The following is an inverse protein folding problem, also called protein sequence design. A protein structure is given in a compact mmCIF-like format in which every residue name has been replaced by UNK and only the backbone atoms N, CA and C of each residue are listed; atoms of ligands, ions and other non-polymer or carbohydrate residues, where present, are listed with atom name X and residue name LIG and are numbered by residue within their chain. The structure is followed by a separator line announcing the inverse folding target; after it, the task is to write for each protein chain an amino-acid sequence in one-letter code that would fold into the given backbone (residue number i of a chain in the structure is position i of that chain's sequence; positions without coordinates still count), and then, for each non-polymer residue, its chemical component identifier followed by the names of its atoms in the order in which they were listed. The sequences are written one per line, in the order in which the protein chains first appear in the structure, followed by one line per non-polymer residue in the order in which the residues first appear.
data_IF_812838055330
#
_entry.id   IF_812838055330
#
_cell.length_a   1.000
_cell.length_b   1.000
_cell.length_c   1.000
_cell.angle_alpha   90.00
_cell.angle_beta   90.00
_cell.angle_gamma   90.00
#
_symmetry.space_group_name_H-M   'P 1'
#
loop_
_entity.id
_entity.type
_entity.pdbx_description
1 polymer ?
#
# COMPACT_ATOMS: atom_id res chain seq x y z
N UNK A 1 10.30 9.59 -20.21
CA UNK A 1 10.60 10.82 -19.31
C UNK A 1 11.33 10.72 -18.75
N UNK A 2 12.74 11.43 -18.61
CA UNK A 2 14.46 11.15 -17.86
C UNK A 2 14.02 12.52 -16.54
N UNK A 3 12.84 11.41 -15.80
CA UNK A 3 12.61 11.96 -14.51
C UNK A 3 13.84 11.30 -13.44
N UNK A 4 13.89 12.01 -12.42
CA UNK A 4 14.77 11.24 -11.32
C UNK A 4 13.74 11.13 -10.07
N UNK A 5 13.66 10.05 -9.46
CA UNK A 5 12.99 9.37 -8.57
C UNK A 5 14.02 9.47 -7.28
N UNK A 6 13.50 10.10 -6.21
CA UNK A 6 14.14 10.16 -4.90
C UNK A 6 12.97 9.52 -3.73
N UNK A 7 14.10 8.98 -2.91
CA UNK A 7 13.03 8.31 -1.55
C UNK A 7 13.79 8.80 -0.40
N UNK A 8 13.21 9.38 0.65
CA UNK A 8 13.09 9.57 1.72
C UNK A 8 12.50 8.74 2.82
N UNK A 9 13.35 8.32 3.46
CA UNK A 9 12.58 7.20 4.67
C UNK A 9 13.37 8.02 6.43
N UNK A 10 12.89 8.78 7.14
CA UNK A 10 11.87 9.66 7.19
C UNK A 10 11.78 10.85 5.85
N UNK A 11 10.86 11.44 5.77
CA UNK A 11 10.56 12.50 4.55
C UNK A 11 11.09 13.51 5.11
N UNK A 12 11.88 14.24 4.28
CA UNK A 12 12.23 15.39 4.41
C UNK A 12 12.01 16.80 4.43
N UNK A 13 10.83 16.92 4.44
CA UNK A 13 9.61 18.29 4.29
C UNK A 13 8.31 18.29 4.80
N UNK A 14 7.39 18.97 4.71
CA UNK A 14 6.11 18.86 5.05
C UNK A 14 5.77 18.26 6.81
N UNK A 15 4.52 18.03 6.73
CA UNK A 15 4.04 17.83 8.32
C UNK A 15 4.26 16.11 8.60
N UNK A 16 5.51 15.56 8.23
CA UNK A 16 5.01 13.87 7.88
C UNK A 16 6.97 13.70 8.37
N UNK A 17 7.41 14.93 8.53
CA UNK A 17 9.17 14.86 8.57
C UNK A 17 9.63 13.75 10.17
N UNK A 18 9.10 14.30 10.97
CA UNK A 18 9.77 13.29 12.49
C UNK A 18 8.69 11.77 12.19
N UNK A 19 7.67 11.77 11.28
CA UNK A 19 6.89 10.60 11.47
C UNK A 19 7.99 8.98 10.57
N UNK A 20 7.85 7.95 11.08
CA UNK A 20 7.42 6.53 10.35
C UNK A 20 7.19 6.74 9.19
N UNK A 21 7.78 7.54 8.10
CA UNK A 21 6.75 7.25 6.74
C UNK A 21 7.83 7.57 5.19
N UNK A 22 7.35 7.02 4.06
CA UNK A 22 8.59 7.18 2.95
C UNK A 22 7.38 8.08 2.35
N UNK A 23 8.51 9.26 1.91
CA UNK A 23 8.43 10.20 0.88
C UNK A 23 9.31 9.72 -0.42
N UNK A 24 8.43 9.98 -1.51
CA UNK A 24 8.68 10.02 -2.73
C UNK A 24 8.78 11.33 -3.71
N UNK A 25 9.75 11.60 -4.13
CA UNK A 25 9.72 12.95 -5.00
C UNK A 25 9.79 12.62 -6.48
N UNK A 26 9.26 12.74 -7.56
CA UNK A 26 9.84 12.97 -8.47
C UNK A 26 9.51 14.31 -9.38
N UNK A 27 11.20 14.41 -9.96
CA UNK A 27 11.51 15.72 -10.90
C UNK A 27 11.62 15.29 -12.24
N UNK A 28 10.86 16.04 -12.97
CA UNK A 28 11.00 16.09 -14.53
C UNK A 28 11.20 17.35 -14.94
N UNK A 29 12.23 17.58 -15.49
CA UNK A 29 12.13 18.80 -16.96
C UNK A 29 11.46 18.18 -17.84
N UNK A 30 10.01 19.18 -17.86
CA UNK A 30 9.06 18.64 -19.32
C UNK A 30 8.91 20.08 -20.25
N UNK A 31 9.17 19.56 -21.36
CA UNK A 31 9.56 20.67 -22.71
C UNK A 31 7.70 21.33 -22.55
N UNK A 32 8.26 22.84 -22.89
CA UNK A 32 7.07 23.66 -23.35
C UNK A 32 6.05 23.11 -24.44
N UNK A 33 4.65 23.04 -24.32
CA UNK A 33 4.10 23.33 -25.65
C UNK A 33 3.31 24.64 -26.19
N UNK A 34 2.43 25.13 -24.86
CA UNK A 34 2.09 26.59 -25.12
C UNK A 34 2.57 27.88 -25.50
N UNK A 35 3.75 28.06 -24.94
CA UNK A 35 4.83 28.95 -24.43
C UNK A 35 6.36 28.41 -24.60
N UNK A 36 6.17 27.87 -25.82
CA UNK A 36 7.23 27.98 -26.57
C UNK A 36 8.03 28.51 -27.45
N UNK A 37 7.22 29.80 -27.93
CA UNK A 37 7.03 30.64 -28.76
C UNK A 37 7.50 32.16 -27.86
N UNK A 38 7.42 31.87 -26.61
CA UNK A 38 8.15 32.80 -25.93
C UNK A 38 9.36 32.75 -25.31
N UNK A 39 9.90 30.99 -25.09
CA UNK A 39 11.21 30.36 -24.28
C UNK A 39 11.35 29.23 -24.90
N UNK A 40 12.45 28.75 -24.84
CA UNK A 40 13.04 27.45 -24.73
C UNK A 40 13.08 26.18 -23.72
N UNK A 41 13.20 27.12 -23.04
CA UNK A 41 14.51 26.42 -21.51
C UNK A 41 12.46 25.28 -20.89
N UNK A 42 13.38 24.16 -20.31
CA UNK A 42 12.11 23.11 -20.18
C UNK A 42 11.70 24.03 -18.65
N UNK A 43 10.45 23.05 -18.49
CA UNK A 43 9.95 23.96 -17.02
C UNK A 43 10.55 22.64 -16.42
N UNK A 44 10.76 23.02 -14.91
CA UNK A 44 10.90 22.13 -13.87
C UNK A 44 9.65 21.59 -13.10
N UNK A 45 9.02 20.40 -13.68
CA UNK A 45 7.71 19.68 -12.68
C UNK A 45 8.60 19.05 -11.73
N UNK A 46 7.72 19.37 -10.23
CA UNK A 46 7.90 18.05 -8.96
C UNK A 46 6.40 17.76 -8.73
N UNK A 47 6.37 16.69 -8.62
CA UNK A 47 5.36 15.65 -7.69
C UNK A 47 5.79 14.84 -6.43
N UNK A 48 5.09 15.04 -5.31
CA UNK A 48 5.16 14.72 -3.73
C UNK A 48 4.24 13.55 -3.97
N UNK A 49 5.14 12.36 -2.80
CA UNK A 49 3.75 11.49 -2.28
C UNK A 49 4.74 11.48 -1.01
N UNK A 50 3.52 11.07 0.12
CA UNK A 50 3.99 10.42 1.40
C UNK A 50 3.34 9.45 1.76
N UNK A 51 3.56 8.30 2.19
CA UNK A 51 2.84 7.13 2.72
C UNK A 51 3.40 7.17 4.17
N UNK A 52 2.05 6.97 5.08
CA UNK A 52 2.87 6.68 6.32
C UNK A 52 2.68 5.25 6.91
N UNK A 53 3.59 4.85 7.84
CA UNK A 53 3.45 3.32 7.99
C UNK A 53 2.98 3.53 9.28
N UNK A 54 1.69 3.26 9.23
CA UNK A 54 1.23 2.46 10.50
C UNK A 54 1.66 1.06 10.91
N UNK A 55 2.02 0.79 12.43
CA UNK A 55 2.37 -0.51 12.89
C UNK A 55 0.57 -1.03 13.22
N UNK A 56 0.56 -1.74 12.48
CA UNK A 56 -0.96 -2.76 12.04
C UNK A 56 -1.22 -3.28 13.92
N UNK A 57 -2.29 -3.95 13.81
CA UNK A 57 -2.89 -4.30 15.09
C UNK A 57 -2.12 -5.73 15.25
N UNK A 58 -2.75 -6.28 16.73
CA UNK A 58 -2.05 -7.74 16.89
C UNK A 58 -2.53 -8.78 15.85
N UNK A 59 -1.71 -9.37 15.12
CA UNK A 59 -2.27 -10.40 13.92
C UNK A 59 -1.97 -11.71 14.83
N UNK A 60 -3.41 -12.00 15.10
CA UNK A 60 -3.89 -13.49 14.81
C UNK A 60 -3.42 -14.34 14.04
N UNK A 61 -3.62 -13.70 12.70
CA UNK A 61 -3.38 -14.67 11.44
C UNK A 61 -2.50 -13.88 10.71
N UNK A 62 -1.08 -13.91 10.47
CA UNK A 62 -0.23 -13.50 9.44
C UNK A 62 0.34 -14.26 8.22
N UNK A 63 0.13 -13.89 7.08
CA UNK A 63 0.47 -14.64 5.73
C UNK A 63 1.13 -13.60 5.27
N UNK A 64 2.70 -14.23 5.53
CA UNK A 64 4.12 -13.56 4.86
C UNK A 64 3.96 -13.53 3.35
N UNK A 65 3.62 -14.94 2.93
CA UNK A 65 4.26 -14.85 1.61
C UNK A 65 2.92 -13.73 0.28
N UNK A 66 4.33 -12.94 0.04
CA UNK A 66 3.90 -11.93 -0.52
C UNK A 66 3.20 -12.21 -2.36
N UNK A 67 3.05 -13.37 -2.27
CA UNK A 67 2.68 -13.82 -4.36
C UNK A 67 1.47 -15.22 -3.51
N UNK A 68 1.33 -15.48 -2.62
CA UNK A 68 0.18 -17.05 -2.59
C UNK A 68 -1.14 -16.50 -2.95
N UNK A 69 -1.78 -16.86 -4.05
CA UNK A 69 -3.06 -16.91 -3.75
C UNK A 69 -3.84 -17.41 -2.72
N UNK A 70 -4.91 -17.19 -2.39
CA UNK A 70 -5.34 -17.62 -0.84
C UNK A 70 -4.97 -17.54 0.49
N UNK A 71 -3.80 -16.97 0.48
CA UNK A 71 -2.91 -16.63 1.30
C UNK A 71 -3.43 -16.93 2.87
N UNK A 72 -4.52 -16.58 2.87
CA UNK A 72 -4.74 -16.92 4.42
C UNK A 72 -6.55 -17.47 3.49
N UNK A 73 -6.66 -18.54 3.56
CA UNK A 73 -7.81 -19.13 3.32
C UNK A 73 -8.33 -19.56 4.58
N UNK A 74 -9.84 -19.29 4.51
CA UNK A 74 -10.77 -20.07 5.53
C UNK A 74 -12.01 -20.42 4.50
N UNK A 75 -12.02 -21.58 4.65
CA UNK A 75 -12.98 -22.37 3.88
C UNK A 75 -13.67 -23.41 4.34
N UNK A 76 -14.32 -24.23 3.54
CA UNK A 76 -15.58 -25.43 4.37
C UNK A 76 -16.88 -24.42 4.84
N UNK A 77 -17.29 -25.22 6.03
CA UNK A 77 -18.41 -24.72 6.96
C UNK A 77 -17.54 -24.66 8.59
N UNK A 78 -16.56 -23.84 8.55
CA UNK A 78 -15.61 -22.93 9.62
C UNK A 78 -16.48 -21.76 10.01
N UNK A 79 -16.59 -21.99 11.58
CA UNK A 79 -16.74 -20.82 12.08
C UNK A 79 -15.70 -20.32 13.03
N UNK A 80 -14.91 -19.23 12.43
CA UNK A 80 -13.73 -18.40 13.28
C UNK A 80 -13.97 -17.23 13.88
N UNK A 81 -14.15 -16.98 15.33
CA UNK A 81 -13.92 -15.67 15.97
C UNK A 81 -12.50 -15.35 16.27
N UNK A 82 -11.81 -14.13 16.05
CA UNK A 82 -10.78 -14.04 16.64
C UNK A 82 -11.06 -12.10 17.05
N UNK A 83 -11.06 -12.44 18.66
CA UNK A 83 -11.47 -11.49 19.65
C UNK A 83 -10.30 -10.77 19.85
N UNK A 84 -10.17 -9.14 19.78
CA UNK A 84 -8.32 -8.67 20.26
C UNK A 84 -7.81 -8.72 19.06
N UNK A 85 -7.90 -9.40 17.94
CA UNK A 85 -6.49 -9.38 16.75
C UNK A 85 -7.44 -9.08 15.64
N UNK A 86 -6.27 -9.30 14.51
CA UNK A 86 -6.33 -9.18 12.82
C UNK A 86 -6.37 -10.06 12.57
N UNK A 87 -6.71 -10.74 11.39
CA UNK A 87 -6.01 -11.58 10.13
C UNK A 87 -5.01 -10.51 8.96
N UNK A 88 -4.11 -11.13 8.74
CA UNK A 88 -3.18 -10.14 8.23
C UNK A 88 -2.47 -10.96 7.08
N UNK A 89 -2.27 -9.93 5.58
CA UNK A 89 -2.05 -10.99 4.45
C UNK A 89 -0.90 -10.02 3.88
N UNK A 90 0.35 -10.17 3.50
CA UNK A 90 1.22 -9.99 2.95
C UNK A 90 1.08 -9.94 1.25
N UNK A 91 0.61 -10.95 1.11
CA UNK A 91 0.17 -11.44 -0.54
C UNK A 91 -0.61 -10.29 -1.06
N UNK A 92 -0.18 -10.35 -2.29
CA UNK A 92 -0.51 -8.85 -3.44
C UNK A 92 -1.67 -9.36 -4.39
N UNK A 93 -1.96 -10.73 -4.23
CA UNK A 93 -2.72 -11.00 -4.72
C UNK A 93 -4.62 -10.45 -4.50
N UNK A 94 -5.41 -10.57 -5.61
CA UNK A 94 -6.80 -9.82 -5.04
C UNK A 94 -7.84 -11.02 -4.26
N UNK A 95 -7.50 -12.28 -4.22
CA UNK A 95 -7.49 -13.35 -2.87
C UNK A 95 -6.50 -13.53 -1.57
N UNK A 96 -6.11 -12.06 -1.20
CA UNK A 96 -4.85 -12.62 -0.49
C UNK A 96 -5.23 -12.96 1.02
N UNK A 97 -6.76 -12.84 1.31
CA UNK A 97 -7.84 -13.49 2.05
C UNK A 97 -8.82 -13.78 1.57
N UNK A 98 -9.20 -15.06 1.60
CA UNK A 98 -9.91 -15.53 0.86
C UNK A 98 -11.19 -16.34 2.28
N UNK A 99 -12.17 -16.09 1.88
CA UNK A 99 -13.31 -16.84 3.00
C UNK A 99 -14.12 -17.41 1.40
N UNK A 100 -14.63 -18.28 1.54
CA UNK A 100 -15.35 -19.79 0.73
C UNK A 100 -16.18 -20.58 1.43
N UNK A 101 -17.10 -21.28 0.95
CA UNK A 101 -18.35 -21.96 1.25
C UNK A 101 -19.53 -21.40 1.86
N UNK A 102 -19.81 -22.07 3.00
CA UNK A 102 -20.15 -21.41 4.39
C UNK A 102 -19.32 -21.33 5.52
N UNK A 103 -18.25 -20.86 5.26
CA UNK A 103 -17.29 -20.54 6.57
C UNK A 103 -17.42 -19.18 6.73
N UNK A 104 -17.53 -18.88 8.06
CA UNK A 104 -17.52 -17.54 8.60
C UNK A 104 -16.14 -17.04 9.63
N UNK A 105 -15.51 -15.90 9.36
CA UNK A 105 -14.76 -14.99 9.78
C UNK A 105 -15.41 -13.87 10.37
N UNK A 106 -15.21 -14.10 11.95
CA UNK A 106 -14.87 -12.56 12.93
C UNK A 106 -13.90 -11.77 13.15
N UNK A 107 -13.31 -11.38 12.92
CA UNK A 107 -12.15 -10.41 13.67
C UNK A 107 -11.93 -9.26 13.94
N UNK A 108 -11.44 -8.44 14.70
CA UNK A 108 -11.54 -6.63 14.40
C UNK A 108 -11.05 -6.12 13.37
N UNK A 109 -10.58 -6.88 12.49
CA UNK A 109 -9.87 -6.22 11.11
C UNK A 109 -9.71 -7.04 10.10
N UNK A 110 -9.61 -7.05 9.07
CA UNK A 110 -9.02 -7.46 7.96
C UNK A 110 -7.66 -6.65 7.02
N UNK A 111 -6.67 -6.80 7.31
CA UNK A 111 -5.61 -6.27 6.54
C UNK A 111 -5.19 -7.18 5.35
N UNK A 112 -5.14 -6.93 4.25
CA UNK A 112 -4.56 -7.17 3.03
C UNK A 112 -3.46 -6.69 1.91
N UNK A 113 -2.72 -6.85 1.51
CA UNK A 113 -1.85 -6.22 0.59
C UNK A 113 -2.29 -5.98 -0.58
N UNK A 114 -2.79 -7.74 -1.50
CA UNK A 114 -3.50 -7.41 -2.25
C UNK A 114 -5.49 -7.11 -1.78
N UNK A 115 -5.78 -8.09 -2.58
CA UNK A 115 -7.61 -8.24 -2.01
C UNK A 115 -8.10 -8.94 -1.09
N UNK A 116 -8.95 -8.61 -0.61
CA UNK A 116 -9.82 -9.59 0.55
C UNK A 116 -11.73 -10.07 -0.44
N UNK A 117 -11.47 -11.26 -0.37
CA UNK A 117 -12.92 -11.78 -1.19
C UNK A 117 -13.30 -12.92 -0.24
N UNK A 118 -14.81 -12.65 0.15
CA UNK A 118 -15.67 -12.92 0.82
C UNK A 118 -16.42 -13.78 0.65
#
# INVERSE_FOLDING_TARGET
GNGTITVHTPPTSGPNTAKKAVEVILNQNLDRVFTSIFSESKVPERARAVALITDASKACVLALNPSAYQAALFSGNTSVKLTGCSVMSNSMQSDAVKVQGSAGLQADCLIAVGGVSL
#
